data_IF_433551627480
#
_entry.id   IF_433551627480
#
_cell.length_a   1.000
_cell.length_b   1.000
_cell.length_c   1.000
_cell.angle_alpha   90.00
_cell.angle_beta   90.00
_cell.angle_gamma   90.00
#
_symmetry.space_group_name_H-M   'P 1'
#
loop_
_entity.id
_entity.type
_entity.pdbx_description
1 polymer ?
#
# COMPACT_ATOMS: atom_id res chain seq x y z
N UNK A 1 7.16 7.29 13.77
CA UNK A 1 7.26 5.56 14.21
C UNK A 1 5.76 5.75 14.85
N UNK A 2 4.93 6.53 15.35
CA UNK A 2 3.46 6.59 15.57
C UNK A 2 2.48 6.13 14.96
N UNK A 3 2.57 6.85 13.83
CA UNK A 3 2.05 6.29 12.70
C UNK A 3 1.11 5.20 12.47
N UNK A 4 2.33 4.37 12.30
CA UNK A 4 2.29 2.79 11.99
C UNK A 4 1.46 2.08 12.52
N UNK A 5 2.10 1.73 13.63
CA UNK A 5 1.57 1.37 15.15
C UNK A 5 0.39 1.51 14.87
N UNK A 6 -0.14 2.48 15.12
CA UNK A 6 -1.69 3.04 15.83
C UNK A 6 -2.48 2.82 14.22
N UNK A 7 -2.27 3.02 13.52
CA UNK A 7 -3.09 2.14 12.43
C UNK A 7 -3.01 0.72 11.94
N UNK A 8 -2.15 0.41 12.46
CA UNK A 8 -1.95 -1.46 12.35
C UNK A 8 -2.88 -1.73 13.59
N UNK A 9 -2.59 -0.98 14.79
CA UNK A 9 -3.61 -1.62 15.84
C UNK A 9 -4.99 -1.43 15.40
N UNK A 10 -5.11 -0.72 14.88
CA UNK A 10 -6.65 -0.06 14.83
C UNK A 10 -7.39 -1.17 13.50
N UNK A 11 -6.55 -1.36 12.86
CA UNK A 11 -6.80 -2.65 11.38
C UNK A 11 -6.95 -3.66 12.62
N UNK A 12 -5.95 -4.48 12.96
CA UNK A 12 -5.85 -5.98 13.37
C UNK A 12 -7.50 -5.83 14.51
N UNK A 13 -7.53 -4.92 15.22
CA UNK A 13 -9.04 -4.62 16.16
C UNK A 13 -10.43 -4.84 15.23
N UNK A 14 -10.22 -3.72 14.06
CA UNK A 14 -11.54 -4.30 13.00
C UNK A 14 -11.79 -5.77 12.34
N UNK A 15 -10.54 -5.89 11.76
CA UNK A 15 -10.70 -7.82 11.25
C UNK A 15 -10.46 -8.47 12.69
N UNK A 16 -10.31 -8.46 14.22
CA UNK A 16 -11.06 -8.87 14.57
C UNK A 16 -11.96 -8.90 15.16
N UNK A 17 -13.26 -7.58 14.48
CA UNK A 17 -14.73 -7.69 14.67
C UNK A 17 -14.90 -7.16 15.85
N UNK A 18 -13.94 -6.39 16.59
CA UNK A 18 -14.17 -5.31 17.89
C UNK A 18 -14.33 -3.75 16.66
N UNK A 19 -15.54 -3.27 17.69
CA UNK A 19 -16.42 -2.38 17.18
C UNK A 19 -16.37 -1.08 18.34
N UNK A 20 -15.87 -0.32 18.25
CA UNK A 20 -16.14 0.95 19.49
C UNK A 20 -16.72 1.54 19.13
N UNK A 21 -17.09 2.56 17.84
CA UNK A 21 -17.64 3.51 17.65
C UNK A 21 -19.32 3.52 17.14
N UNK A 22 -19.80 2.29 16.38
CA UNK A 22 -21.02 1.87 15.38
C UNK A 22 -20.68 0.30 15.84
N UNK A 23 -22.10 -0.27 15.63
CA UNK A 23 -22.53 -1.55 15.64
C UNK A 23 -22.27 -1.49 13.95
N UNK A 24 -21.78 -2.32 13.67
CA UNK A 24 -22.05 -3.45 11.86
C UNK A 24 -23.50 -3.69 12.00
N UNK A 25 -23.85 -3.32 10.75
CA UNK A 25 -25.41 -4.11 9.98
C UNK A 25 -25.18 -5.58 10.16
N UNK A 26 -26.35 -6.17 10.44
CA UNK A 26 -26.20 -7.54 10.47
C UNK A 26 -25.67 -8.02 8.73
N UNK A 27 -24.58 -7.88 8.93
CA UNK A 27 -23.65 -8.57 7.26
C UNK A 27 -24.60 -10.47 7.33
N UNK A 28 -25.29 -10.16 6.21
CA UNK A 28 -25.79 -11.51 6.28
C UNK A 28 -25.01 -12.26 5.70
N UNK A 29 -25.18 -13.85 6.53
CA UNK A 29 -24.29 -15.29 6.34
C UNK A 29 -23.67 -15.38 5.24
N UNK A 30 -23.43 -14.78 3.97
CA UNK A 30 -22.87 -14.92 2.65
C UNK A 30 -21.99 -13.93 2.26
N UNK A 31 -22.20 -12.94 2.83
CA UNK A 31 -20.78 -11.24 2.51
C UNK A 31 -19.40 -12.65 2.12
N UNK A 32 -18.63 -12.00 1.11
CA UNK A 32 -17.51 -12.57 1.08
C UNK A 32 -16.28 -11.25 2.10
N UNK A 33 -16.26 -12.25 3.55
CA UNK A 33 -14.95 -12.00 4.03
C UNK A 33 -13.73 -11.20 3.48
N UNK A 34 -13.18 -12.18 2.37
CA UNK A 34 -12.23 -11.91 1.71
C UNK A 34 -12.01 -10.83 0.97
N UNK A 35 -13.10 -10.15 0.67
CA UNK A 35 -13.65 -9.10 -0.08
C UNK A 35 -13.47 -7.63 1.05
N UNK A 36 -13.98 -8.00 1.92
CA UNK A 36 -14.24 -7.12 3.02
C UNK A 36 -12.28 -7.10 3.54
N UNK A 37 -11.29 -7.85 3.95
CA UNK A 37 -10.34 -7.86 4.13
C UNK A 37 -9.20 -6.94 2.61
N UNK A 38 -9.25 -7.31 1.61
CA UNK A 38 -8.68 -7.16 0.66
C UNK A 38 -9.16 -4.96 0.20
N UNK A 39 -10.30 -4.84 1.05
CA UNK A 39 -10.71 -3.37 1.22
C UNK A 39 -9.94 -2.79 2.38
N UNK A 40 -10.12 -3.66 3.62
CA UNK A 40 -9.11 -2.81 4.71
C UNK A 40 -8.26 -3.09 4.73
N UNK A 41 -7.22 -3.92 3.89
CA UNK A 41 -5.76 -3.27 3.12
C UNK A 41 -5.26 -2.28 2.68
N UNK A 42 -6.39 -1.49 1.68
CA UNK A 42 -6.72 -1.02 1.14
C UNK A 42 -6.25 0.24 1.80
N UNK A 43 -6.87 0.17 2.80
CA UNK A 43 -7.89 1.54 3.62
C UNK A 43 -5.99 1.56 4.90
N UNK A 44 -5.88 0.46 5.53
CA UNK A 44 -4.48 0.37 5.58
C UNK A 44 -3.31 1.12 5.29
N UNK A 45 -2.85 0.71 3.79
CA UNK A 45 -2.07 1.06 3.64
C UNK A 45 -2.55 2.88 2.66
N UNK A 46 -3.73 2.95 2.21
CA UNK A 46 -3.86 4.67 2.40
C UNK A 46 -3.51 5.78 3.90
N UNK A 47 -4.03 4.69 4.37
CA UNK A 47 -3.95 5.45 6.00
C UNK A 47 -2.73 5.55 6.55
N UNK A 48 -1.38 4.92 6.18
CA UNK A 48 -0.29 4.71 6.54
C UNK A 48 0.61 5.92 5.78
N UNK A 49 0.06 5.70 4.49
CA UNK A 49 0.94 6.64 3.86
C UNK A 49 0.08 8.46 3.82
N UNK A 50 -1.06 7.92 4.59
CA UNK A 50 -1.50 9.47 4.96
C UNK A 50 -1.56 10.47 6.22
N UNK A 51 -0.57 11.15 6.13
CA UNK A 51 -0.49 11.79 7.49
C UNK A 51 -1.64 12.43 8.53
N UNK A 52 -2.46 10.95 8.86
CA UNK A 52 -3.57 11.12 9.41
C UNK A 52 -3.63 12.55 10.70
N UNK A 53 -2.60 12.97 11.80
CA UNK A 53 -2.22 13.35 12.41
C UNK A 53 -1.59 14.32 12.08
N UNK A 54 -1.83 15.85 11.53
CA UNK A 54 -1.12 16.97 11.23
C UNK A 54 -0.05 17.66 12.37
N UNK A 55 1.16 17.97 11.40
CA UNK A 55 2.53 18.10 12.23
C UNK A 55 2.01 19.13 13.39
N UNK A 56 1.11 19.89 12.85
CA UNK A 56 1.70 21.64 14.08
C UNK A 56 0.68 20.68 15.34
N UNK A 57 0.16 20.10 15.38
CA UNK A 57 -0.27 19.30 16.75
C UNK A 57 0.97 18.35 17.36
N UNK A 58 2.08 17.69 16.75
CA UNK A 58 3.19 17.16 17.34
C UNK A 58 3.86 17.89 18.13
N UNK A 59 3.90 19.03 17.76
CA UNK A 59 5.28 20.21 18.22
C UNK A 59 4.64 21.09 19.64
N UNK A 60 3.96 20.32 20.26
CA UNK A 60 3.50 21.26 21.58
C UNK A 60 4.33 21.30 22.42
N UNK A 61 5.46 21.81 22.52
CA UNK A 61 5.95 22.02 23.66
C UNK A 61 6.94 20.81 24.44
N UNK A 62 8.33 21.71 25.07
CA UNK A 62 9.04 19.95 25.37
C UNK A 62 8.79 19.88 26.89
N UNK A 63 7.73 20.49 27.60
CA UNK A 63 7.40 19.60 28.58
C UNK A 63 6.10 18.98 28.34
N UNK A 64 5.33 18.97 27.27
CA UNK A 64 4.54 17.68 26.94
C UNK A 64 4.71 16.84 26.39
N UNK A 65 6.47 16.63 25.91
CA UNK A 65 6.78 15.51 24.90
C UNK A 65 6.59 14.08 25.06
N UNK A 66 6.82 13.56 26.86
CA UNK A 66 6.13 12.22 27.32
C UNK A 66 4.55 11.81 27.12
N UNK A 67 3.99 12.83 27.91
CA UNK A 67 2.81 12.81 27.50
C UNK A 67 1.83 13.27 26.53
N UNK A 68 2.53 13.74 26.00
CA UNK A 68 1.81 14.12 24.56
C UNK A 68 1.95 12.97 23.64
N UNK A 69 3.28 12.46 23.46
CA UNK A 69 3.62 10.73 23.31
C UNK A 69 2.35 10.02 23.15
N UNK A 70 2.61 9.46 24.28
CA UNK A 70 1.39 8.68 24.52
C UNK A 70 0.07 8.83 23.96
N UNK A 71 -0.09 10.06 24.40
CA UNK A 71 -2.11 10.46 23.91
C UNK A 71 -1.82 10.45 22.63
N UNK A 72 -0.94 11.00 21.61
CA UNK A 72 -1.09 11.57 20.81
C UNK A 72 -0.93 9.70 19.76
N UNK A 73 -0.39 8.96 20.13
CA UNK A 73 -0.11 7.31 19.86
C UNK A 73 -2.07 6.67 20.04
N UNK A 74 -2.25 7.16 20.84
CA UNK A 74 -4.13 6.86 20.92
C UNK A 74 -5.07 7.55 20.32
N UNK A 75 -4.66 8.86 20.35
CA UNK A 75 -5.74 9.72 19.57
C UNK A 75 -5.45 9.58 17.98
N UNK A 76 -3.75 8.98 17.75
CA UNK A 76 -3.79 8.68 16.40
C UNK A 76 -4.28 7.29 15.96
N UNK A 77 -4.48 6.91 17.22
CA UNK A 77 -5.21 4.85 17.00
C UNK A 77 -7.01 5.51 17.09
N UNK A 78 -7.42 5.87 17.56
CA UNK A 78 -8.85 6.32 18.26
C UNK A 78 -9.21 7.12 16.05
N UNK A 79 -8.58 8.01 15.11
CA UNK A 79 -8.95 8.65 14.39
C UNK A 79 -8.83 7.58 13.96
N UNK A 80 -7.84 6.45 13.61
CA UNK A 80 -7.62 5.97 12.25
C UNK A 80 -8.46 4.66 11.97
N UNK A 81 -8.92 4.35 13.68
CA UNK A 81 -10.04 3.25 14.06
C UNK A 81 -11.10 3.99 13.30
N UNK A 82 -11.63 5.27 13.90
CA UNK A 82 -13.00 5.94 13.13
C UNK A 82 -12.85 5.60 11.51
N UNK A 83 -12.11 6.91 11.36
CA UNK A 83 -11.88 6.57 10.13
C UNK A 83 -11.88 5.04 8.99
N UNK A 84 -11.46 4.06 9.44
CA UNK A 84 -11.76 2.72 8.91
C UNK A 84 -13.05 2.54 9.39
N UNK A 85 -13.70 2.69 10.33
CA UNK A 85 -15.17 2.08 10.61
C UNK A 85 -15.99 2.83 9.93
N UNK A 86 -16.16 4.40 9.86
CA UNK A 86 -16.48 4.85 8.86
C UNK A 86 -16.86 4.65 7.59
N UNK A 87 -15.17 4.44 7.13
CA UNK A 87 -15.43 4.19 5.48
C UNK A 87 -15.81 2.92 4.92
N UNK A 88 -15.66 1.95 6.33
CA UNK A 88 -15.88 0.26 6.22
C UNK A 88 -17.61 0.94 6.19
N UNK A 89 -18.50 1.25 7.15
CA UNK A 89 -20.23 0.94 7.40
C UNK A 89 -20.86 2.50 6.40
N UNK A 90 -19.80 3.55 5.89
CA UNK A 90 -20.79 4.07 5.18
C UNK A 90 -20.33 4.19 3.75
N UNK A 91 -19.25 3.02 3.27
CA UNK A 91 -18.64 3.70 2.34
C UNK A 91 -18.83 2.25 1.36
N UNK A 92 -17.78 1.20 2.21
CA UNK A 92 -18.00 -0.23 1.84
C UNK A 92 -19.16 -0.92 1.64
N UNK A 93 -19.89 -1.19 2.94
CA UNK A 93 -21.11 -1.89 2.83
C UNK A 93 -22.03 -1.52 1.74
N UNK A 94 -22.28 -0.03 1.30
CA UNK A 94 -23.65 0.47 0.59
C UNK A 94 -23.00 0.43 -0.61
N UNK A 95 -21.41 0.22 -1.29
CA UNK A 95 -21.04 0.01 -2.25
C UNK A 95 -20.61 -1.42 -3.35
N UNK A 96 -20.77 -2.43 -1.76
CA UNK A 96 -20.58 -3.57 -1.94
C UNK A 96 -22.14 -4.27 -2.68
N UNK A 97 -23.12 -3.41 -1.43
CA UNK A 97 -24.26 -3.84 -1.89
C UNK A 97 -24.65 -3.16 -3.49
N UNK A 98 -24.63 -2.35 -3.82
CA UNK A 98 -24.48 -1.59 -5.15
C UNK A 98 -23.96 -2.38 -6.06
N UNK A 99 -22.84 -2.88 -5.94
CA UNK A 99 -21.88 -3.57 -7.22
C UNK A 99 -22.11 -5.31 -7.17
N UNK A 100 -22.82 -5.63 -6.26
CA UNK A 100 -22.95 -6.96 -5.96
C UNK A 100 -24.90 -7.51 -6.61
N UNK A 101 -24.91 -5.91 -6.62
CA UNK A 101 -26.90 -6.29 -7.56
C UNK A 101 -26.39 -5.78 -8.79
N UNK A 102 -25.09 -5.38 -9.49
CA UNK A 102 -24.95 -4.90 -11.07
C UNK A 102 -24.98 -6.67 -11.43
N UNK A 103 -25.17 -7.45 -11.25
CA UNK A 103 -24.89 -8.72 -12.41
C UNK A 103 -26.39 -9.23 -12.36
N UNK A 104 -27.19 -9.13 -11.04
CA UNK A 104 -28.32 -9.68 -11.34
C UNK A 104 -29.05 -8.83 -12.29
N UNK A 105 -29.39 -7.50 -12.20
CA UNK A 105 -29.70 -6.80 -13.14
C UNK A 105 -29.37 -6.06 -14.85
N UNK A 106 -27.59 -6.39 -14.86
CA UNK A 106 -28.00 -7.21 -15.94
C UNK A 106 -28.39 -8.54 -16.83
N UNK A 107 -28.64 -9.18 -16.15
CA UNK A 107 -29.62 -10.21 -16.55
C UNK A 107 -30.97 -10.13 -16.51
N UNK A 108 -31.18 -9.00 -16.03
CA UNK A 108 -32.88 -8.45 -16.22
C UNK A 108 -33.20 -8.17 -16.71
N UNK A 109 -32.13 -7.22 -18.11
CA UNK A 109 -32.20 -6.44 -19.06
C UNK A 109 -31.89 -7.22 -20.01
N UNK A 110 -31.21 -8.49 -20.04
CA UNK A 110 -30.33 -9.49 -20.97
C UNK A 110 -31.47 -10.27 -21.39
N UNK A 111 -32.27 -10.66 -20.62
CA UNK A 111 -33.92 -11.39 -20.61
C UNK A 111 -34.67 -10.77 -21.20
N UNK A 112 -34.78 -9.49 -20.57
CA UNK A 112 -36.16 -8.65 -21.37
C UNK A 112 -35.65 -8.40 -22.65
N UNK A 113 -34.63 -7.92 -23.28
CA UNK A 113 -33.99 -7.57 -24.55
C UNK A 113 -33.87 -8.96 -25.21
N UNK A 114 -33.32 -10.30 -24.91
CA UNK A 114 -33.52 -11.25 -25.48
C UNK A 114 -33.88 -12.66 -24.82
N UNK A 115 -35.01 -12.48 -25.06
CA UNK A 115 -36.00 -14.09 -24.66
C UNK A 115 -35.04 -15.19 -25.02
N UNK A 116 -34.67 -15.92 -24.43
CA UNK A 116 -33.48 -16.72 -24.10
C UNK A 116 -32.07 -16.86 -24.12
N UNK A 117 -32.03 -15.65 -23.24
CA UNK A 117 -30.23 -15.70 -22.56
C UNK A 117 -29.89 -16.83 -21.92
N UNK A 118 -30.48 -17.85 -21.70
CA UNK A 118 -30.08 -19.07 -21.53
C UNK A 118 -29.18 -19.25 -19.95
N UNK A 119 -28.31 -19.92 -20.47
CA UNK A 119 -27.50 -20.13 -19.44
C UNK A 119 -26.06 -18.90 -18.63
N UNK A 120 -26.23 -17.78 -19.53
CA UNK A 120 -25.68 -16.65 -19.37
C UNK A 120 -26.25 -15.81 -18.24
N UNK A 121 -27.64 -15.59 -18.43
CA UNK A 121 -28.56 -15.29 -17.43
C UNK A 121 -28.31 -15.73 -16.05
N UNK A 122 -28.54 -17.40 -15.73
CA UNK A 122 -28.23 -18.13 -15.02
C UNK A 122 -26.88 -17.93 -13.96
N UNK A 123 -26.30 -18.07 -14.80
CA UNK A 123 -24.99 -17.73 -14.47
C UNK A 123 -24.73 -15.94 -13.70
N UNK A 124 -25.10 -15.20 -14.42
CA UNK A 124 -25.81 -13.42 -13.42
C UNK A 124 -26.41 -13.67 -12.60
N UNK A 125 -27.26 -14.16 -12.06
CA UNK A 125 -28.10 -14.18 -11.50
C UNK A 125 -27.65 -15.23 -10.10
N UNK A 126 -26.99 -15.86 -10.28
CA UNK A 126 -26.11 -16.77 -9.37
C UNK A 126 -25.54 -16.10 -8.33
N UNK A 127 -25.03 -16.59 -6.85
CA UNK A 127 -24.59 -15.96 -6.02
C UNK A 127 -23.07 -15.23 -6.28
N UNK A 128 -22.84 -16.68 -7.04
CA UNK A 128 -20.91 -16.99 -7.69
C UNK A 128 -20.92 -15.10 -8.60
N UNK A 129 -21.72 -14.79 -9.24
CA UNK A 129 -21.54 -13.62 -9.96
C UNK A 129 -21.34 -12.39 -9.57
N UNK A 130 -22.44 -12.35 -8.16
CA UNK A 130 -22.39 -11.18 -6.76
C UNK A 130 -20.84 -11.38 -6.27
N UNK A 131 -20.43 -12.53 -5.60
CA UNK A 131 -19.28 -12.67 -5.02
C UNK A 131 -18.19 -12.23 -5.79
N UNK A 132 -17.88 -12.60 -6.92
CA UNK A 132 -17.28 -12.41 -8.07
C UNK A 132 -16.87 -10.84 -7.96
N UNK A 133 -17.89 -10.27 -8.22
CA UNK A 133 -18.13 -8.37 -8.50
C UNK A 133 -17.99 -7.36 -7.18
N UNK A 134 -18.28 -8.33 -5.86
CA UNK A 134 -17.13 -7.80 -4.55
C UNK A 134 -15.66 -7.94 -5.00
N UNK A 135 -15.28 -9.28 -5.50
CA UNK A 135 -13.96 -8.97 -5.46
C UNK A 135 -13.33 -8.57 -6.43
N UNK A 136 -13.62 -8.59 -7.48
CA UNK A 136 -13.27 -7.62 -8.91
C UNK A 136 -13.32 -6.10 -7.99
N UNK A 137 -14.39 -5.42 -7.44
CA UNK A 137 -14.74 -4.26 -7.00
C UNK A 137 -13.39 -3.87 -5.81
N UNK A 138 -13.28 -5.08 -4.68
CA UNK A 138 -12.33 -4.89 -3.45
C UNK A 138 -10.79 -4.37 -4.26
N UNK A 139 -10.68 -5.38 -5.51
CA UNK A 139 -9.36 -5.40 -6.30
C UNK A 139 -8.93 -4.36 -7.08
N UNK A 140 -9.80 -3.73 -7.60
CA UNK A 140 -9.87 -2.77 -8.36
C UNK A 140 -9.54 -1.31 -7.03
N UNK A 141 -10.20 -0.97 -5.46
CA UNK A 141 -9.81 -0.38 -4.72
C UNK A 141 -8.36 -0.31 -4.58
N UNK A 142 -7.63 -1.51 -3.98
CA UNK A 142 -6.29 -2.02 -3.84
C UNK A 142 -5.44 -1.36 -4.94
N UNK A 143 -5.68 -1.62 -6.30
CA UNK A 143 -5.07 -0.98 -7.18
C UNK A 143 -5.06 0.45 -7.20
N UNK A 144 -5.65 0.82 -6.85
CA UNK A 144 -6.54 2.61 -7.73
C UNK A 144 -5.38 2.72 -6.12
N UNK A 145 -5.50 2.14 -4.66
CA UNK A 145 -4.53 2.78 -3.54
C UNK A 145 -3.73 2.61 -3.82
N UNK A 146 -2.79 1.59 -4.63
CA UNK A 146 -1.00 1.19 -4.57
C UNK A 146 -0.93 2.28 -5.60
N UNK A 147 -1.75 2.14 -6.86
CA UNK A 147 -1.62 3.80 -7.55
C UNK A 147 -0.86 4.84 -7.31
N UNK A 148 -2.42 5.25 -5.84
CA UNK A 148 -2.11 6.48 -5.34
C UNK A 148 -1.22 6.92 -4.50
N UNK A 149 -0.78 5.60 -4.22
CA UNK A 149 0.45 5.69 -2.86
C UNK A 149 1.83 5.29 -3.81
N UNK A 150 1.91 4.89 -4.82
CA UNK A 150 3.07 5.04 -5.51
C UNK A 150 3.55 3.73 -5.43
N UNK A 151 3.04 2.84 -4.70
CA UNK A 151 3.74 1.66 -4.86
C UNK A 151 3.56 0.79 -6.18
N UNK A 152 2.83 0.94 -7.30
CA UNK A 152 2.84 0.68 -8.36
C UNK A 152 3.03 1.84 -9.19
N UNK A 153 4.07 1.71 -10.26
CA UNK A 153 3.69 2.46 -11.28
C UNK A 153 3.50 1.74 -12.59
N UNK A 154 2.02 1.57 -13.09
CA UNK A 154 1.22 1.45 -14.30
C UNK A 154 1.83 1.79 -15.96
N UNK A 155 2.86 2.82 -15.63
CA UNK A 155 3.95 2.87 -16.92
C UNK A 155 4.82 1.42 -17.36
N UNK A 156 5.19 0.98 -16.34
CA UNK A 156 6.02 -0.58 -16.07
C UNK A 156 5.03 -1.38 -17.16
N UNK A 157 3.73 -1.53 -16.77
CA UNK A 157 2.97 -2.49 -17.44
C UNK A 157 3.33 -3.02 -18.98
N UNK A 158 3.64 -1.71 -19.40
CA UNK A 158 3.56 -1.36 -20.85
C UNK A 158 5.23 -2.04 -21.28
N UNK A 159 5.92 -2.56 -20.41
CA UNK A 159 6.97 -3.12 -20.23
C UNK A 159 6.86 -4.75 -20.32
N UNK A 160 5.89 -5.29 -20.17
CA UNK A 160 5.17 -6.45 -19.97
C UNK A 160 4.95 -6.72 -18.59
N UNK A 161 4.21 -7.96 -18.29
CA UNK A 161 3.79 -8.66 -16.87
C UNK A 161 4.81 -8.78 -16.33
N UNK A 162 5.53 -9.67 -16.49
CA UNK A 162 7.01 -10.30 -15.55
C UNK A 162 7.93 -8.72 -15.24
N UNK A 163 8.20 -8.25 -15.95
CA UNK A 163 8.93 -6.68 -15.48
C UNK A 163 8.19 -6.11 -14.75
N UNK A 164 6.42 -6.06 -14.48
CA UNK A 164 5.87 -5.28 -13.56
C UNK A 164 5.73 -6.13 -12.27
N UNK A 165 5.44 -7.12 -12.38
CA UNK A 165 5.32 -7.85 -11.13
C UNK A 165 6.88 -7.92 -10.38
N UNK A 166 7.65 -8.27 -10.77
CA UNK A 166 9.01 -8.11 -10.34
C UNK A 166 8.97 -7.00 -9.94
N UNK A 167 8.85 -5.40 -10.32
CA UNK A 167 9.06 -4.36 -9.73
C UNK A 167 8.23 -4.20 -8.71
N UNK A 168 6.76 -4.87 -8.60
CA UNK A 168 5.53 -4.44 -7.47
C UNK A 168 6.44 -5.14 -5.90
N UNK A 169 7.00 -6.49 -6.79
CA UNK A 169 7.41 -7.10 -5.61
C UNK A 169 8.78 -6.45 -5.01
N UNK A 170 9.98 -6.00 -5.52
CA UNK A 170 10.85 -5.19 -5.10
C UNK A 170 10.30 -3.86 -4.30
N UNK A 171 9.36 -3.12 -4.51
CA UNK A 171 8.34 -2.02 -3.84
C UNK A 171 8.32 -2.51 -2.66
N UNK A 172 7.19 -3.69 -2.51
CA UNK A 172 6.71 -4.14 -1.58
C UNK A 172 7.38 -4.69 -0.50
N UNK A 173 8.49 -5.29 -0.94
CA UNK A 173 10.05 -6.15 -0.17
C UNK A 173 10.37 -5.08 0.07
N UNK A 174 10.91 -3.78 -0.30
CA UNK A 174 11.69 -2.62 0.36
C UNK A 174 10.34 -1.77 1.14
N UNK A 175 9.28 -2.14 0.72
CA UNK A 175 8.51 -0.94 1.98
C UNK A 175 8.11 -1.44 3.35
N UNK A 176 7.83 -3.20 3.13
CA UNK A 176 7.64 -4.05 4.09
C UNK A 176 9.39 -3.82 4.92
N UNK A 177 10.48 -4.16 4.33
CA UNK A 177 11.97 -4.37 5.11
C UNK A 177 11.92 -2.91 5.97
N UNK A 178 11.50 -2.21 5.38
CA UNK A 178 11.63 -0.54 5.92
C UNK A 178 10.15 -0.72 7.06
N UNK A 179 9.33 -0.81 6.85
CA UNK A 179 8.32 -1.39 8.26
C UNK A 179 8.95 -2.02 9.44
N UNK A 180 9.47 -3.46 9.12
CA UNK A 180 10.26 -4.43 9.45
C UNK A 180 11.18 -3.48 10.58
N UNK A 181 12.06 -2.68 9.80
CA UNK A 181 13.51 -1.93 10.18
C UNK A 181 12.78 -0.87 11.11
N UNK A 182 11.47 -0.13 11.02
CA UNK A 182 10.98 0.87 12.17
C UNK A 182 10.07 0.11 12.89
N UNK A 183 9.84 -0.80 12.99
CA UNK A 183 8.96 -1.91 14.02
C UNK A 183 10.48 -2.63 15.04
N UNK A 184 11.97 -2.41 14.54
CA UNK A 184 12.90 -2.74 15.61
C UNK A 184 13.05 -4.21 15.31
N UNK A 185 12.13 -4.96 14.35
CA UNK A 185 12.37 -6.37 14.36
C UNK A 185 13.57 -6.69 13.90
N UNK A 186 13.91 -5.90 12.26
CA UNK A 186 15.31 -6.01 11.61
C UNK A 186 16.34 -5.43 12.31
N UNK A 187 16.86 -6.18 12.96
CA UNK A 187 18.72 -6.11 13.29
C UNK A 187 19.64 -5.29 12.35
N UNK A 188 19.94 -4.11 12.49
CA UNK A 188 20.56 -2.68 11.45
C UNK A 188 21.30 -4.15 10.98
N UNK A 189 21.64 -4.56 9.35
CA UNK A 189 22.91 -4.59 8.98
C UNK A 189 23.61 -3.95 8.55
N UNK A 190 24.41 -3.23 9.50
CA UNK A 190 25.55 -2.40 9.76
C UNK A 190 26.38 -3.04 8.66
N UNK A 191 25.97 -2.19 7.27
CA UNK A 191 27.26 -2.42 6.21
C UNK A 191 28.50 -1.53 6.83
N UNK A 192 29.20 -2.49 7.28
CA UNK A 192 30.64 -2.05 7.54
C UNK A 192 30.67 -1.27 6.10
N UNK A 193 31.26 -0.02 6.73
CA UNK A 193 31.79 1.11 5.20
C UNK A 193 33.22 0.78 5.23
N UNK A 194 33.93 -0.27 5.96
CA UNK A 194 35.48 -0.71 5.73
C UNK A 194 35.82 -0.93 4.29
N UNK A 195 35.15 -1.30 3.73
CA UNK A 195 35.98 -1.80 2.28
C UNK A 195 35.69 -0.74 1.42
N UNK A 196 35.48 0.71 1.32
CA UNK A 196 35.87 1.93 0.71
C UNK A 196 37.07 2.01 0.72
N UNK A 197 37.35 2.22 1.93
CA UNK A 197 38.78 3.31 2.02
C UNK A 197 39.51 2.59 1.93
N UNK A 198 39.67 1.21 1.12
CA UNK A 198 41.30 0.21 1.24
C UNK A 198 41.90 0.33 -0.06
N UNK A 199 41.00 1.25 -1.11
CA UNK A 199 41.29 1.14 -2.53
C UNK A 199 41.38 2.63 -3.29
N UNK A 200 41.43 3.48 -2.22
CA UNK A 200 42.14 4.84 -2.45
C UNK A 200 43.65 5.25 -2.04
N UNK A 201 44.58 4.15 -1.45
CA UNK A 201 45.73 4.19 -1.39
C UNK A 201 46.49 3.60 -1.85
N UNK A 202 46.41 3.12 -2.98
CA UNK A 202 47.08 2.53 -3.99
C UNK A 202 47.11 3.38 -5.55
N UNK A 203 47.17 4.56 -5.97
CA UNK A 203 47.74 4.77 -6.79
C UNK A 203 48.43 6.48 -7.20
N UNK A 204 49.32 6.17 -6.76
CA UNK A 204 50.24 7.11 -7.34
C UNK A 204 51.42 6.84 -7.42
N UNK A 205 52.11 7.47 -8.62
CA UNK A 205 53.57 6.66 -9.62
C UNK A 205 53.13 5.83 -10.09
N UNK A 206 52.73 5.97 -11.41
CA UNK A 206 53.60 5.82 -13.09
C UNK A 206 53.06 6.58 -13.83
N UNK A 207 54.15 7.25 -14.45
CA UNK A 207 54.03 8.10 -15.78
C UNK A 207 53.31 7.03 -16.89
N UNK A 208 53.43 8.38 -18.25
CA UNK A 208 52.94 8.53 -19.54
C UNK A 208 52.11 7.66 -20.15
N UNK A 209 51.04 8.76 -21.23
CA UNK A 209 51.30 8.17 -22.65
C UNK A 209 50.08 7.36 -23.09
N UNK A 210 49.36 8.14 -24.11
CA UNK A 210 48.62 7.64 -25.12
C UNK A 210 47.03 7.45 -24.76
N UNK A 211 46.33 8.30 -25.53
CA UNK A 211 44.96 8.05 -26.23
C UNK A 211 44.74 7.05 -26.56
N UNK A 212 43.85 6.69 -26.71
CA UNK A 212 43.09 5.78 -27.41
C UNK A 212 41.42 6.26 -26.82
N UNK A 213 40.12 6.55 -27.77
CA UNK A 213 38.87 6.42 -28.02
C UNK A 213 38.53 5.17 -27.92
N UNK A 214 37.71 4.74 -26.95
CA UNK A 214 36.94 3.53 -27.56
C UNK A 214 35.68 3.57 -26.80
N UNK A 215 34.63 3.57 -27.23
CA UNK A 215 33.03 3.97 -26.79
C UNK A 215 32.49 2.17 -26.26
N UNK A 216 31.96 1.63 -25.22
CA UNK A 216 31.08 0.94 -24.77
C UNK A 216 30.28 1.23 -23.82
N UNK A 217 29.32 1.64 -24.02
CA UNK A 217 27.99 1.54 -23.63
C UNK A 217 27.29 0.54 -22.48
N UNK A 218 27.59 0.01 -21.42
CA UNK A 218 26.64 -1.12 -20.71
C UNK A 218 26.82 -0.70 -19.53
N UNK A 219 25.58 -1.77 -18.70
CA UNK A 219 25.50 -1.60 -17.12
C UNK A 219 25.63 -0.57 -15.79
N UNK A 220 25.75 0.20 -15.84
CA UNK A 220 26.23 1.04 -15.03
C UNK A 220 24.80 2.11 -14.67
N UNK A 221 23.70 1.86 -15.40
CA UNK A 221 22.49 2.30 -14.73
C UNK A 221 21.83 2.60 -14.17
N UNK A 222 21.61 1.31 -13.18
CA UNK A 222 20.96 0.82 -12.23
C UNK A 222 21.31 1.28 -10.78
N UNK A 223 22.72 1.45 -10.65
CA UNK A 223 23.38 2.11 -9.64
C UNK A 223 23.26 3.29 -9.69
N UNK A 224 23.49 4.42 -10.54
CA UNK A 224 23.49 5.87 -10.51
C UNK A 224 21.58 6.37 -9.91
N UNK A 225 20.34 5.52 -10.23
CA UNK A 225 19.20 5.45 -9.88
C UNK A 225 18.85 5.43 -8.38
N UNK A 226 19.68 3.96 -7.73
CA UNK A 226 19.59 4.17 -7.01
C UNK A 226 20.46 5.15 -5.61
N UNK A 227 21.22 5.56 -6.36
CA UNK A 227 21.93 7.14 -5.83
C UNK A 227 21.28 8.11 -6.03
N UNK A 228 20.69 8.49 -6.96
CA UNK A 228 19.72 9.92 -6.87
C UNK A 228 18.62 10.03 -5.77
N UNK A 229 18.33 8.49 -5.84
CA UNK A 229 16.92 8.51 -4.76
C UNK A 229 17.57 9.04 -3.54
N UNK A 230 18.86 8.71 -3.12
CA UNK A 230 18.92 8.59 -2.03
C UNK A 230 19.44 10.02 -1.33
N UNK A 231 19.92 10.80 -2.40
CA UNK A 231 20.26 12.16 -1.95
C UNK A 231 19.16 12.98 -1.96
N UNK A 232 17.53 12.80 -2.44
CA UNK A 232 16.70 13.70 -2.58
C UNK A 232 16.21 13.20 -1.38
N UNK A 233 15.97 12.38 -0.50
CA UNK A 233 14.82 12.04 0.58
C UNK A 233 16.50 12.95 1.88
N UNK A 234 17.32 13.27 1.55
CA UNK A 234 18.32 14.03 2.42
C UNK A 234 17.81 15.63 2.22
N UNK A 235 17.41 16.09 1.47
CA UNK A 235 17.19 17.46 1.15
C UNK A 235 15.64 18.10 1.50
N UNK A 236 15.01 16.96 2.05
CA UNK A 236 13.25 17.56 2.60
C UNK A 236 13.60 17.10 4.54
N UNK A 237 15.06 16.76 4.78
CA UNK A 237 14.81 17.33 6.06
C UNK A 237 15.89 18.27 6.89
N UNK A 238 15.81 19.23 6.15
CA UNK A 238 16.51 20.79 6.68
C UNK A 238 15.17 21.60 6.25
#
# INVERSE_FOLDING_TARGET
>A
MTNLFSVFVSYLSLTLGYQIYRSAPEVGESAPFLSLLVFLTALLLLLVNLDVYPHSLRCLGWFGTVIIEEACVFFQFLISYFLMETLMIDFWFPLEEAVSNVPTKIADHLEEKWSNCGSICEALWSDNAKVAASYVMSSLLLLMVLHATKLIDSRKLAQGPSVFIDDIWVRVKCSLSRILQDLGLCSERRVKISDVSRKRERSDDSRDGNRSTNSNPSRNGFLKDYNYIRRRSRRRCR
#
